data_IF_354838869345
#
_entry.id   IF_354838869345
#
_cell.length_a   1.000
_cell.length_b   1.000
_cell.length_c   1.000
_cell.angle_alpha   90.00
_cell.angle_beta   90.00
_cell.angle_gamma   90.00
#
_symmetry.space_group_name_H-M   'P 1'
#
loop_
_entity.id
_entity.type
_entity.pdbx_description
1 polymer ?
#
# COMPACT_ATOMS: atom_id res chain seq x y z
N UNK A 1 5.76 4.01 -9.69
CA UNK A 1 6.23 4.21 -11.08
C UNK A 1 4.61 2.94 -11.24
N UNK A 2 4.67 1.91 -10.88
CA UNK A 2 3.44 0.97 -11.63
C UNK A 2 1.96 1.49 -11.14
N UNK A 3 1.77 1.65 -10.30
CA UNK A 3 0.59 1.98 -9.44
C UNK A 3 -0.13 3.35 -10.24
N UNK A 4 0.72 4.85 -9.97
CA UNK A 4 0.38 5.57 -10.87
C UNK A 4 -0.05 5.60 -11.95
N UNK A 5 0.53 4.47 -12.96
CA UNK A 5 0.29 3.83 -14.21
C UNK A 5 -0.94 3.28 -14.45
N UNK A 6 -1.26 2.12 -13.59
CA UNK A 6 -2.30 1.11 -13.39
C UNK A 6 -3.55 1.76 -12.85
N UNK A 7 -3.39 3.43 -11.90
CA UNK A 7 -4.63 4.12 -11.91
C UNK A 7 -5.32 5.23 -12.67
N UNK A 8 -3.69 6.10 -14.12
CA UNK A 8 -4.05 6.21 -15.20
C UNK A 8 -4.61 5.35 -16.18
N UNK A 9 -4.13 4.18 -16.49
CA UNK A 9 -4.96 3.40 -17.07
C UNK A 9 -6.28 2.99 -16.72
N UNK A 10 -6.51 3.13 -15.52
CA UNK A 10 -8.02 2.27 -15.20
C UNK A 10 -8.87 3.44 -15.07
N UNK A 11 -8.58 4.75 -15.47
CA UNK A 11 -9.06 5.89 -15.71
C UNK A 11 -9.66 5.93 -17.36
N UNK A 12 -8.44 5.97 -17.72
CA UNK A 12 -8.41 6.28 -19.74
C UNK A 12 -9.04 5.33 -20.23
N UNK A 13 -8.72 3.86 -19.73
CA UNK A 13 -9.71 3.19 -20.39
C UNK A 13 -10.62 2.25 -19.71
N UNK A 14 -11.53 2.91 -19.13
CA UNK A 14 -12.69 2.73 -18.03
C UNK A 14 -12.23 1.00 -17.34
N UNK A 15 -11.30 1.34 -17.14
CA UNK A 15 -10.90 -0.35 -16.31
C UNK A 15 -11.45 -0.77 -14.91
N UNK A 16 -12.01 0.32 -14.27
CA UNK A 16 -12.26 0.43 -13.08
C UNK A 16 -13.95 -0.12 -13.17
N UNK A 17 -14.95 -0.14 -14.48
CA UNK A 17 -15.98 -0.70 -14.58
C UNK A 17 -16.37 -1.70 -15.38
N UNK A 18 -14.95 -2.07 -15.72
CA UNK A 18 -14.92 -3.12 -16.85
C UNK A 18 -14.04 -4.50 -16.47
N UNK A 19 -13.44 -4.97 -15.90
CA UNK A 19 -12.49 -5.94 -15.42
C UNK A 19 -13.20 -5.59 -13.58
N UNK A 20 -13.53 -7.06 -13.31
CA UNK A 20 -13.60 -6.98 -12.30
C UNK A 20 -12.62 -7.14 -11.44
N UNK A 21 -12.95 -6.68 -9.62
CA UNK A 21 -11.66 -6.84 -9.21
C UNK A 21 -10.13 -5.61 -9.92
N UNK A 22 -10.35 -5.13 -10.59
CA UNK A 22 -9.75 -4.14 -10.76
C UNK A 22 -9.08 -2.93 -9.75
N UNK A 23 -10.37 -2.33 -8.86
CA UNK A 23 -9.85 -1.46 -8.69
C UNK A 23 -9.80 -1.83 -6.83
N UNK A 24 -9.71 -2.95 -6.23
CA UNK A 24 -9.09 -3.74 -5.10
C UNK A 24 -7.76 -3.88 -5.53
N UNK A 25 -7.67 -4.70 -6.87
CA UNK A 25 -5.74 -5.37 -6.85
C UNK A 25 -5.38 -3.29 -7.25
N UNK A 26 -5.70 -2.32 -8.01
CA UNK A 26 -4.79 -1.24 -7.87
C UNK A 26 -4.67 -1.00 -6.25
N UNK A 27 -5.94 -0.85 -5.15
CA UNK A 27 -5.77 -0.11 -4.03
C UNK A 27 -4.40 -1.42 -3.21
N UNK A 28 -4.85 -2.61 -3.63
CA UNK A 28 -2.86 -3.75 -3.06
C UNK A 28 -2.01 -2.85 -3.36
N UNK A 29 -1.60 -2.84 -4.58
CA UNK A 29 -0.28 -2.47 -5.42
C UNK A 29 0.11 -0.80 -5.31
N UNK A 30 -1.22 0.04 -4.79
CA UNK A 30 -0.60 1.28 -4.48
C UNK A 30 -0.28 1.39 -3.38
N UNK A 31 -0.79 0.89 -2.02
CA UNK A 31 -0.86 1.28 -0.87
C UNK A 31 0.80 0.27 -0.70
N UNK A 32 1.07 -1.02 -1.07
CA UNK A 32 2.13 -1.65 -0.96
C UNK A 32 3.60 -0.95 -1.71
N UNK A 33 2.92 -0.74 -2.34
CA UNK A 33 4.09 0.20 -3.15
C UNK A 33 5.01 1.14 -2.57
N UNK A 34 3.75 2.20 -2.29
CA UNK A 34 3.85 3.66 -0.91
C UNK A 34 4.54 2.89 0.17
N UNK A 35 4.63 1.88 0.59
CA UNK A 35 5.20 1.36 2.02
C UNK A 35 6.09 0.64 1.73
N UNK A 36 6.70 0.13 0.78
CA UNK A 36 7.50 -0.52 0.56
C UNK A 36 9.03 0.94 0.19
N UNK A 37 8.41 1.93 -0.44
CA UNK A 37 9.08 3.10 -0.78
C UNK A 37 9.23 3.99 0.54
N UNK A 38 8.31 3.82 1.42
CA UNK A 38 8.49 4.08 2.57
C UNK A 38 9.14 3.86 3.74
N UNK A 39 9.55 2.16 3.73
CA UNK A 39 10.21 1.05 4.21
C UNK A 39 12.00 0.89 3.86
N UNK A 40 11.79 1.15 3.20
CA UNK A 40 13.31 1.94 2.01
C UNK A 40 13.95 2.82 2.61
N UNK A 41 13.40 3.88 2.49
CA UNK A 41 13.23 4.88 2.98
C UNK A 41 13.99 5.33 4.14
N UNK A 42 13.28 4.32 4.84
CA UNK A 42 13.46 4.41 6.94
C UNK A 42 14.46 3.69 6.49
N UNK A 43 15.25 2.80 6.01
CA UNK A 43 16.04 1.71 5.72
C UNK A 43 17.24 2.62 5.30
N UNK A 44 17.49 3.59 4.72
CA UNK A 44 18.53 4.33 4.51
C UNK A 44 18.37 5.80 5.45
N UNK A 45 17.47 6.42 6.32
CA UNK A 45 17.48 7.36 7.14
C UNK A 45 17.97 6.91 8.50
N UNK A 46 16.60 6.14 9.05
CA UNK A 46 16.65 5.95 10.64
C UNK A 46 16.13 4.88 11.36
N UNK A 47 17.73 4.74 11.65
CA UNK A 47 17.68 3.55 12.55
C UNK A 47 17.38 1.95 12.66
N UNK A 48 18.69 1.39 12.36
CA UNK A 48 18.74 0.00 12.72
C UNK A 48 18.27 -0.51 13.57
N UNK A 49 17.87 0.43 14.37
CA UNK A 49 17.87 0.10 16.17
C UNK A 49 16.06 -0.33 16.59
N UNK A 50 15.30 0.40 15.38
CA UNK A 50 13.53 0.08 16.05
C UNK A 50 13.75 -2.09 15.60
N UNK A 51 12.98 -2.31 16.77
CA UNK A 51 12.34 -3.52 16.86
C UNK A 51 11.79 -3.95 15.57
N UNK A 52 11.81 -4.94 14.59
CA UNK A 52 11.12 -5.43 13.69
C UNK A 52 9.41 -5.01 13.86
N UNK A 53 9.14 -5.33 14.86
CA UNK A 53 7.58 -5.67 15.55
C UNK A 53 7.11 -4.27 15.21
N UNK A 54 7.58 -2.81 15.43
CA UNK A 54 7.43 -2.01 15.52
C UNK A 54 7.68 -1.55 14.13
N UNK A 55 8.45 -1.57 13.28
CA UNK A 55 8.47 -1.25 11.62
C UNK A 55 7.60 -1.73 10.93
N UNK A 56 6.98 -3.31 11.78
CA UNK A 56 5.45 -3.89 10.63
C UNK A 56 4.08 -3.10 11.25
N UNK A 57 4.62 -2.64 12.10
CA UNK A 57 3.38 -1.79 12.60
C UNK A 57 3.12 -0.50 12.41
N UNK A 58 4.21 0.58 12.23
CA UNK A 58 4.67 1.55 11.36
C UNK A 58 3.90 2.08 10.06
N UNK A 59 4.52 0.71 9.36
CA UNK A 59 3.76 0.22 8.00
C UNK A 59 2.63 0.05 7.34
N UNK A 60 2.04 -0.96 8.28
CA UNK A 60 0.54 -0.73 8.42
C UNK A 60 -0.72 0.01 8.55
N UNK A 61 0.19 0.57 9.78
CA UNK A 61 -0.78 2.23 10.05
C UNK A 61 -0.79 3.20 9.16
N UNK A 62 0.72 3.62 8.83
CA UNK A 62 1.02 4.25 7.51
C UNK A 62 0.23 4.04 6.18
N UNK A 63 -0.13 2.38 5.58
CA UNK A 63 -0.60 2.36 4.43
C UNK A 63 -2.21 2.63 5.30
N UNK A 64 -2.64 2.16 6.52
CA UNK A 64 -4.49 2.01 6.67
C UNK A 64 -4.82 3.77 6.31
N UNK A 65 -3.72 4.19 6.47
CA UNK A 65 -4.01 5.95 7.12
C UNK A 65 -3.93 6.37 5.46
N UNK A 66 -3.09 6.13 4.48
CA UNK A 66 -3.05 6.45 3.75
C UNK A 66 -3.99 6.00 2.62
N UNK A 67 -5.14 4.50 2.50
CA UNK A 67 -6.05 3.97 2.11
C UNK A 67 -7.26 5.26 2.44
N UNK A 68 -7.40 5.15 3.77
CA UNK A 68 -8.53 5.98 4.41
C UNK A 68 -8.60 7.16 3.80
N UNK A 69 -7.34 8.17 3.93
CA UNK A 69 -6.72 9.42 3.09
C UNK A 69 -7.91 9.17 1.51
N UNK A 70 -7.48 8.27 0.66
CA UNK A 70 -8.16 7.94 -0.78
C UNK A 70 -9.50 7.76 -0.43
N UNK A 71 -10.18 7.19 0.49
CA UNK A 71 -11.60 7.04 0.43
C UNK A 71 -12.05 8.06 1.07
N UNK A 72 -11.44 8.69 1.53
CA UNK A 72 -12.18 9.90 2.22
C UNK A 72 -12.32 11.29 0.81
N UNK A 73 -10.66 11.19 -0.25
CA UNK A 73 -10.92 12.51 -1.22
C UNK A 73 -11.98 11.88 -1.97
N UNK A 74 -11.98 10.76 -2.15
CA UNK A 74 -12.62 10.16 -3.58
C UNK A 74 -14.82 10.21 -3.03
N UNK A 75 -14.79 10.48 -1.93
CA UNK A 75 -15.72 10.71 -1.19
C UNK A 75 -16.04 12.21 -1.19
N UNK A 76 -15.01 13.10 -0.88
CA UNK A 76 -15.11 15.11 -0.83
C UNK A 76 -15.62 14.74 -2.63
N UNK A 77 -15.15 13.86 -3.43
CA UNK A 77 -15.10 14.31 -5.00
C UNK A 77 -16.18 13.75 -5.22
N UNK A 78 -17.14 12.99 -4.94
CA UNK A 78 -18.51 12.27 -5.24
C UNK A 78 -17.88 11.31 -6.56
N UNK A 79 -16.82 10.80 -6.23
CA UNK A 79 -16.99 9.80 -7.10
C UNK A 79 -16.91 8.30 -6.58
N UNK A 80 -17.37 8.28 -5.23
CA UNK A 80 -17.81 7.02 -4.40
C UNK A 80 -18.01 6.20 -4.82
N UNK A 81 -17.67 4.62 -4.71
CA UNK A 81 -18.71 3.48 -4.70
C UNK A 81 -18.96 3.05 -3.37
N UNK A 82 -20.19 2.23 -2.80
CA UNK A 82 -21.26 2.52 -1.85
C UNK A 82 -20.20 1.91 -0.87
N UNK A 83 -20.80 2.07 0.55
CA UNK A 83 -19.72 1.56 1.76
C UNK A 83 -19.25 0.08 1.83
N UNK A 84 -19.46 -0.56 1.42
CA UNK A 84 -19.43 -2.22 0.93
C UNK A 84 -17.97 -1.66 0.38
N UNK A 85 -18.06 -1.01 -0.45
CA UNK A 85 -17.07 -0.43 -1.63
C UNK A 85 -15.40 -0.62 -1.21
N UNK A 86 -15.92 0.80 -0.22
CA UNK A 86 -14.62 1.33 0.57
C UNK A 86 -14.25 0.33 1.64
N UNK A 87 -15.42 -0.40 2.34
CA UNK A 87 -14.58 -1.11 3.18
C UNK A 87 -13.58 -2.46 2.75
N UNK A 88 -14.37 -3.09 1.21
CA UNK A 88 -13.18 -3.78 0.70
C UNK A 88 -11.71 -3.28 0.10
N UNK A 89 -11.63 -2.03 -0.30
CA UNK A 89 -10.61 -1.09 -0.67
C UNK A 89 -9.94 -0.94 0.43
N UNK A 90 -9.99 -0.33 1.71
CA UNK A 90 -9.51 -0.52 3.08
C UNK A 90 -8.99 -1.90 3.46
N UNK A 91 -9.75 -3.33 3.19
CA UNK A 91 -9.20 -4.09 3.40
C UNK A 91 -7.80 -4.28 2.16
N UNK A 92 -8.02 -4.12 1.09
CA UNK A 92 -7.57 -4.62 -0.08
C UNK A 92 -5.38 -3.45 0.37
N UNK A 93 -6.12 -2.49 0.59
CA UNK A 93 -5.24 -1.22 1.35
C UNK A 93 -4.23 -2.28 2.35
N UNK A 94 -4.90 -2.91 3.36
CA UNK A 94 -4.28 -3.52 4.73
C UNK A 94 -3.64 -4.63 3.83
N UNK A 95 -3.73 -5.34 3.19
CA UNK A 95 -3.19 -6.36 2.55
C UNK A 95 -2.03 -6.41 1.81
N UNK A 96 -1.56 -4.70 1.16
CA UNK A 96 -0.70 -4.33 0.31
C UNK A 96 0.22 -3.63 1.60
N UNK A 97 -0.03 -3.31 2.17
CA UNK A 97 0.73 -2.72 3.35
C UNK A 97 1.44 -3.63 4.43
N UNK A 98 0.54 -5.21 4.55
CA UNK A 98 0.98 -6.04 4.76
C UNK A 98 2.31 -7.38 4.12
N UNK A 99 1.46 -6.46 2.79
CA UNK A 99 3.24 -7.64 1.83
C UNK A 99 3.98 -6.94 1.58
N UNK A 100 4.19 -5.72 1.79
CA UNK A 100 5.11 -4.64 1.63
C UNK A 100 5.83 -5.09 2.93
N UNK A 101 5.32 -5.10 4.06
CA UNK A 101 6.25 -5.26 5.52
C UNK A 101 7.02 -6.48 5.81
N UNK A 102 6.28 -7.83 4.94
CA UNK A 102 6.67 -9.07 4.69
C UNK A 102 7.66 -9.18 3.83
N UNK A 103 8.03 -8.06 2.94
CA UNK A 103 9.24 -8.04 2.05
C UNK A 103 10.31 -7.77 2.52
N UNK A 104 9.98 -6.46 3.27
CA UNK A 104 10.92 -6.12 3.96
C UNK A 104 11.60 -6.59 4.54
N UNK A 105 11.12 -7.08 5.50
CA UNK A 105 10.99 -8.40 6.48
C UNK A 105 12.45 -8.76 6.17
N UNK A 106 12.12 -9.85 5.63
CA UNK A 106 13.01 -11.22 4.14
C UNK A 106 13.98 -10.53 3.97
N UNK A 107 13.95 -9.08 3.40
CA UNK A 107 14.86 -8.17 2.85
C UNK A 107 16.07 -7.94 3.86
N UNK A 108 15.58 -7.28 5.07
CA UNK A 108 16.35 -7.19 5.71
C UNK A 108 17.45 -8.53 6.59
N UNK A 109 16.46 -9.40 6.64
CA UNK A 109 17.43 -10.24 7.18
C UNK A 109 18.05 -10.84 6.30
N UNK A 110 18.50 -11.02 5.14
CA UNK A 110 18.70 -11.14 4.34
C UNK A 110 20.02 -10.71 3.82
N UNK A 111 19.76 -9.11 4.37
CA UNK A 111 20.98 -8.45 4.35
C UNK A 111 21.93 -8.28 5.52
N UNK A 112 21.44 -8.63 6.36
CA UNK A 112 22.07 -8.60 7.75
C UNK A 112 22.72 -10.10 7.82
N UNK A 113 22.48 -11.33 6.84
CA UNK A 113 22.80 -12.46 7.11
C UNK A 113 23.92 -12.41 6.14
N UNK A 114 24.31 -11.81 5.19
CA UNK A 114 25.45 -11.10 4.44
C UNK A 114 26.46 -10.13 4.96
N UNK A 115 26.33 -9.73 6.17
CA UNK A 115 27.28 -8.86 6.53
C UNK A 115 28.35 -9.63 7.91
N UNK A 116 27.60 -11.01 7.82
CA UNK A 116 28.60 -11.39 9.22
C UNK A 116 29.39 -12.35 8.02
#
# INVERSE_FOLDING_TARGET
MASAGLNLLGYVLNLYRTIALYDEGVHALSIGTLCLAAGLWGHSGLSRSTAAPVRYLALLGTGLLAGLAWEFFEWAIGIIGDRTDTLIDLLMDGLGAAAAALMLGRWGEARDARRR
#
